data_IF_551897278252
#
_entry.id   IF_551897278252
#
_cell.length_a   1.000
_cell.length_b   1.000
_cell.length_c   1.000
_cell.angle_alpha   90.00
_cell.angle_beta   90.00
_cell.angle_gamma   90.00
#
_symmetry.space_group_name_H-M   'P 1'
#
loop_
_entity.id
_entity.type
_entity.pdbx_description
1 polymer ?
#
# COMPACT_ATOMS: atom_id res chain seq x y z
N UNK A 1 20.78 2.47 -14.67
CA UNK A 1 19.80 2.96 -14.02
C UNK A 1 18.69 3.45 -15.89
N UNK A 2 17.79 3.20 -15.55
CA UNK A 2 17.16 3.31 -16.56
C UNK A 2 15.83 4.89 -16.32
N UNK A 3 15.65 5.54 -16.95
CA UNK A 3 14.59 6.33 -16.81
C UNK A 3 13.34 6.14 -15.79
N UNK A 4 12.98 4.58 -15.78
CA UNK A 4 11.68 4.21 -14.86
C UNK A 4 12.73 3.31 -14.36
N UNK A 5 12.16 2.82 -13.11
CA UNK A 5 12.22 1.44 -12.15
C UNK A 5 11.09 0.97 -11.68
N UNK A 6 10.93 -0.53 -11.95
CA UNK A 6 10.17 -1.34 -11.60
C UNK A 6 10.90 -1.64 -10.55
N UNK A 7 10.16 -1.98 -9.29
CA UNK A 7 10.48 -2.58 -8.23
C UNK A 7 8.79 -3.14 -7.46
N UNK A 8 9.61 -4.63 -7.54
CA UNK A 8 8.82 -5.61 -6.73
C UNK A 8 9.31 -5.88 -5.38
N UNK A 9 8.50 -6.64 -4.58
CA UNK A 9 8.64 -6.98 -3.04
C UNK A 9 9.61 -8.51 -3.26
N UNK A 10 10.10 -9.20 -2.57
CA UNK A 10 10.51 -10.62 -2.78
C UNK A 10 9.49 -11.79 -2.94
N UNK A 11 8.24 -11.51 -2.51
CA UNK A 11 7.07 -12.41 -2.38
C UNK A 11 5.99 -11.53 -3.55
N UNK A 12 6.26 -10.98 -4.21
CA UNK A 12 5.62 -10.45 -5.69
C UNK A 12 5.97 -11.35 -6.87
N UNK A 13 4.85 -11.78 -7.73
CA UNK A 13 5.64 -12.62 -8.59
C UNK A 13 4.61 -11.32 -9.87
N UNK A 14 5.37 -11.19 -10.96
CA UNK A 14 4.50 -10.51 -12.06
C UNK A 14 3.53 -12.05 -12.68
N UNK A 15 2.14 -11.24 -12.88
CA UNK A 15 1.77 -12.57 -14.13
C UNK A 15 1.77 -11.83 -15.91
N UNK A 16 1.47 -13.38 -16.60
CA UNK A 16 1.81 -12.85 -17.90
C UNK A 16 1.08 -11.71 -18.45
N UNK A 17 2.37 -10.53 -18.94
CA UNK A 17 1.57 -9.48 -19.43
C UNK A 17 1.80 -9.54 -21.64
N UNK A 18 1.70 -8.51 -21.73
CA UNK A 18 1.09 -8.00 -23.19
C UNK A 18 2.50 -6.80 -23.02
N UNK A 19 3.51 -7.55 -23.50
CA UNK A 19 4.76 -6.16 -23.24
C UNK A 19 4.13 -4.86 -24.63
N UNK A 20 3.62 -5.35 -25.66
CA UNK A 20 2.76 -4.15 -27.12
C UNK A 20 1.90 -3.23 -25.88
N UNK A 21 1.11 -3.82 -25.26
CA UNK A 21 0.06 -3.20 -24.54
C UNK A 21 0.68 -2.02 -23.48
N UNK A 22 1.69 -2.60 -22.64
CA UNK A 22 2.56 -1.94 -21.87
C UNK A 22 3.31 -1.07 -22.43
N UNK A 23 3.50 -1.25 -23.23
CA UNK A 23 4.60 -0.03 -24.12
C UNK A 23 3.71 1.11 -24.52
N UNK A 24 2.56 0.59 -25.42
CA UNK A 24 1.48 1.44 -25.74
C UNK A 24 1.02 2.47 -24.71
N UNK A 25 0.72 1.66 -23.30
CA UNK A 25 0.31 2.59 -22.13
C UNK A 25 1.33 3.59 -21.65
N UNK A 26 2.38 3.27 -21.49
CA UNK A 26 3.74 3.82 -21.08
C UNK A 26 3.41 5.14 -21.88
N UNK A 27 3.49 4.95 -23.49
CA UNK A 27 4.09 5.90 -24.81
C UNK A 27 2.91 6.92 -24.57
N UNK A 28 1.22 6.86 -24.04
CA UNK A 28 0.64 7.26 -23.66
C UNK A 28 0.26 8.74 -22.60
N UNK A 29 0.71 7.94 -21.34
CA UNK A 29 0.95 8.34 -20.53
C UNK A 29 2.68 9.20 -20.21
N UNK A 30 3.33 9.07 -21.10
CA UNK A 30 4.59 9.71 -21.63
C UNK A 30 3.98 11.22 -22.38
N UNK A 31 3.06 11.06 -23.10
CA UNK A 31 2.94 12.16 -24.09
C UNK A 31 1.79 13.29 -23.40
N UNK A 32 1.28 12.80 -22.19
CA UNK A 32 0.37 13.38 -21.39
C UNK A 32 0.79 14.21 -20.32
N UNK A 33 1.76 13.24 -19.69
CA UNK A 33 2.57 14.05 -18.42
C UNK A 33 3.89 13.87 -18.34
N UNK A 34 4.70 13.61 -19.23
CA UNK A 34 6.32 13.50 -19.59
C UNK A 34 6.55 12.79 -18.62
N UNK A 35 7.33 13.32 -17.22
CA UNK A 35 8.34 12.36 -16.66
C UNK A 35 7.45 12.50 -14.93
N UNK A 36 6.18 13.23 -15.20
CA UNK A 36 5.70 13.55 -13.70
C UNK A 36 4.20 12.45 -13.39
N UNK A 37 4.66 11.27 -13.38
CA UNK A 37 4.12 10.06 -13.08
C UNK A 37 4.46 9.04 -12.86
N UNK A 38 3.79 8.26 -11.74
CA UNK A 38 3.83 7.07 -11.05
C UNK A 38 3.30 5.61 -11.92
N UNK A 39 3.49 4.59 -12.31
CA UNK A 39 2.88 3.69 -12.57
C UNK A 39 2.33 2.61 -11.07
N UNK A 40 1.20 2.18 -11.29
CA UNK A 40 0.15 1.32 -10.09
C UNK A 40 0.58 0.17 -10.81
N UNK A 41 0.41 -1.01 -10.24
CA UNK A 41 0.37 -2.55 -10.63
C UNK A 41 -1.13 -2.85 -9.93
N UNK A 42 -1.64 -3.96 -10.73
CA UNK A 42 -2.74 -4.01 -9.74
C UNK A 42 -2.40 -5.45 -8.54
N UNK A 43 -2.20 -5.31 -7.47
CA UNK A 43 -1.48 -6.66 -6.87
C UNK A 43 -2.35 -7.62 -6.14
N UNK A 44 -2.79 -9.37 -6.44
CA UNK A 44 -3.80 -9.85 -5.70
C UNK A 44 -3.18 -10.61 -4.83
N UNK A 45 -3.63 -10.32 -3.43
CA UNK A 45 -3.04 -10.06 -2.15
C UNK A 45 -3.58 -11.66 -1.52
N UNK A 46 -3.23 -12.66 -1.36
CA UNK A 46 -3.47 -14.08 -0.85
C UNK A 46 -3.56 -14.00 0.46
N UNK A 47 -4.20 -14.34 1.05
CA UNK A 47 -4.45 -14.73 2.71
C UNK A 47 -5.45 -16.01 2.76
N UNK A 48 -4.69 -15.92 4.69
CA UNK A 48 -6.01 -17.30 5.49
C UNK A 48 -6.96 -16.54 5.67
N UNK A 49 -8.15 -17.12 5.31
CA UNK A 49 -9.95 -16.56 6.16
C UNK A 49 -10.57 -17.71 6.37
N UNK A 50 -10.65 -17.89 7.60
CA UNK A 50 -11.12 -19.13 8.02
C UNK A 50 -9.97 -20.62 7.57
N UNK A 51 -10.88 -21.51 6.99
CA UNK A 51 -9.95 -22.54 6.66
C UNK A 51 -10.03 -22.69 5.11
N UNK A 52 -9.74 -21.09 4.69
CA UNK A 52 -9.80 -20.94 3.06
C UNK A 52 -8.85 -20.10 2.72
N UNK A 53 -8.51 -20.29 1.56
CA UNK A 53 -7.42 -19.02 1.42
C UNK A 53 -8.46 -18.04 0.09
N UNK A 54 -8.82 -16.54 0.50
CA UNK A 54 -9.18 -15.10 0.23
C UNK A 54 -8.21 -14.75 -0.59
N UNK A 55 -8.68 -14.03 -1.90
CA UNK A 55 -7.38 -12.36 -2.54
C UNK A 55 -8.64 -11.32 -2.18
N UNK A 56 -7.97 -10.66 -2.45
CA UNK A 56 -8.18 -9.16 -2.28
C UNK A 56 -7.16 -8.53 -3.48
N UNK A 57 -7.94 -7.31 -3.93
CA UNK A 57 -7.06 -6.39 -4.85
C UNK A 57 -6.48 -5.39 -4.49
N UNK A 58 -5.58 -4.90 -4.83
CA UNK A 58 -5.36 -3.84 -4.48
C UNK A 58 -4.08 -2.74 -6.08
N UNK A 59 -4.42 -1.87 -6.22
CA UNK A 59 -3.51 -0.76 -6.47
C UNK A 59 -1.88 -0.05 -5.95
N UNK A 60 -0.71 -0.54 -6.39
CA UNK A 60 0.16 -0.27 -5.89
C UNK A 60 1.54 0.50 -6.51
N UNK A 61 1.73 1.55 -6.72
CA UNK A 61 2.65 2.14 -7.53
C UNK A 61 3.91 1.38 -7.14
N UNK A 62 5.05 0.63 -8.52
CA UNK A 62 5.58 -0.05 -8.72
C UNK A 62 6.51 0.30 -9.63
N UNK A 63 5.81 1.35 -10.78
CA UNK A 63 6.69 1.84 -11.80
C UNK A 63 7.34 3.42 -11.29
N UNK A 64 7.91 3.76 -10.64
CA UNK A 64 8.54 4.93 -10.33
C UNK A 64 9.59 5.58 -11.42
N UNK A 65 9.45 6.89 -11.43
CA UNK A 65 10.39 7.37 -12.26
C UNK A 65 11.80 7.78 -11.57
N UNK A 66 12.64 8.17 -12.65
CA UNK A 66 14.19 8.40 -11.96
C UNK A 66 13.82 9.52 -11.09
N UNK A 67 14.70 9.17 -9.74
CA UNK A 67 15.28 9.83 -8.84
C UNK A 67 13.87 9.86 -7.50
N UNK A 68 13.02 8.97 -7.66
CA UNK A 68 11.41 8.68 -7.12
C UNK A 68 12.39 7.50 -5.57
N UNK A 69 12.37 7.67 -5.02
CA UNK A 69 12.67 6.24 -3.61
C UNK A 69 10.96 5.96 -2.68
N UNK A 70 11.35 5.26 -2.33
CA UNK A 70 10.21 4.30 -1.01
C UNK A 70 11.26 5.11 0.72
N UNK A 71 9.90 5.90 1.08
CA UNK A 71 10.23 6.44 2.19
C UNK A 71 9.84 5.81 3.14
N UNK A 72 10.04 5.67 4.66
CA UNK A 72 9.00 5.26 5.63
C UNK A 72 9.90 4.44 6.21
N UNK A 73 9.63 3.76 7.68
CA UNK A 73 10.23 2.92 8.54
C UNK A 73 9.37 1.12 8.39
N UNK A 74 8.17 1.45 8.01
CA UNK A 74 7.22 0.57 7.51
C UNK A 74 6.44 0.68 6.69
N UNK A 75 5.90 0.14 6.12
CA UNK A 75 4.37 -0.06 4.63
C UNK A 75 5.36 0.99 3.94
N UNK A 76 6.20 1.29 3.60
CA UNK A 76 7.05 2.57 3.09
C UNK A 76 6.28 2.68 1.84
N UNK A 77 5.88 4.12 1.52
CA UNK A 77 5.26 4.94 0.42
C UNK A 77 6.37 5.73 -0.59
N UNK A 78 6.14 6.03 -1.89
CA UNK A 78 7.05 6.82 -2.53
C UNK A 78 6.90 7.74 -2.15
N UNK A 79 8.51 8.46 -2.13
CA UNK A 79 8.60 9.86 -1.20
C UNK A 79 8.46 10.93 -2.24
N UNK A 80 7.17 11.00 -2.57
CA UNK A 80 6.58 12.34 -3.68
C UNK A 80 4.86 12.28 -4.14
N UNK A 81 4.82 13.28 -4.19
CA UNK A 81 3.28 14.13 -4.32
C UNK A 81 2.84 13.86 -6.24
N UNK A 82 3.82 12.92 -6.80
CA UNK A 82 3.46 13.28 -8.49
C UNK A 82 2.42 11.96 -8.44
N UNK A 83 1.22 12.07 -9.29
CA UNK A 83 0.20 11.30 -9.52
C UNK A 83 0.54 9.52 -9.75
N UNK A 84 -0.27 8.97 -9.51
CA UNK A 84 0.13 7.48 -9.54
C UNK A 84 -1.45 6.81 -10.47
N UNK A 85 -0.78 6.30 -12.15
CA UNK A 85 -1.83 5.51 -13.36
C UNK A 85 -1.28 4.57 -13.16
N UNK A 86 -3.27 3.74 -12.88
CA UNK A 86 -3.05 2.26 -13.78
C UNK A 86 -2.16 1.78 -14.62
N UNK A 87 -1.17 0.47 -14.56
CA UNK A 87 -0.40 0.13 -15.74
C UNK A 87 -1.64 -1.62 -15.96
N UNK A 88 -0.78 -1.64 -16.79
CA UNK A 88 -0.96 -3.19 -17.69
C UNK A 88 -0.35 -4.37 -16.98
N UNK A 89 -0.27 -4.10 -15.53
CA UNK A 89 0.53 -5.31 -15.07
C UNK A 89 -0.51 -5.89 -14.21
N UNK A 90 -0.31 -6.82 -13.89
CA UNK A 90 -0.33 -7.92 -12.58
C UNK A 90 0.67 -8.25 -11.69
N UNK A 91 0.73 -8.51 -10.11
CA UNK A 91 1.17 -9.57 -9.84
C UNK A 91 0.63 -10.41 -8.30
N UNK A 92 1.16 -11.21 -8.51
CA UNK A 92 0.63 -12.17 -7.37
C UNK A 92 1.28 -11.75 -6.08
N UNK A 93 0.87 -11.69 -4.68
CA UNK A 93 1.57 -11.31 -3.43
C UNK A 93 1.13 -12.63 -2.88
N UNK A 94 2.13 -13.86 -1.87
CA UNK A 94 1.42 -14.74 -1.13
C UNK A 94 2.07 -13.91 0.31
N UNK A 95 2.37 -13.21 0.39
CA UNK A 95 3.25 -12.67 1.18
C UNK A 95 2.56 -12.71 2.66
N UNK A 96 0.88 -12.78 2.59
CA UNK A 96 0.22 -12.88 3.67
C UNK A 96 0.07 -14.22 4.45
N UNK A 97 0.47 -15.12 3.97
CA UNK A 97 0.25 -16.95 3.74
C UNK A 97 1.10 -17.42 4.81
N UNK A 98 2.39 -16.41 5.03
CA UNK A 98 3.48 -16.97 5.76
C UNK A 98 3.21 -16.61 7.20
N UNK A 99 2.20 -16.66 7.75
CA UNK A 99 2.03 -16.41 9.44
C UNK A 99 1.75 -14.91 9.82
N UNK A 100 1.87 -14.39 10.86
CA UNK A 100 1.53 -13.24 11.40
C UNK A 100 2.25 -12.42 11.56
N UNK A 101 2.25 -11.33 10.81
CA UNK A 101 3.44 -10.44 10.81
C UNK A 101 3.04 -8.93 11.40
N UNK A 102 1.92 -9.37 12.39
CA UNK A 102 1.68 -8.17 13.45
C UNK A 102 2.13 -7.68 14.47
N UNK A 103 2.61 -8.98 15.26
CA UNK A 103 3.56 -8.70 16.31
C UNK A 103 4.97 -8.05 16.03
N UNK A 104 5.94 -8.41 14.62
CA UNK A 104 7.21 -8.50 14.04
C UNK A 104 6.99 -7.07 13.55
N UNK A 105 5.69 -6.13 13.24
CA UNK A 105 5.57 -4.72 12.36
C UNK A 105 5.22 -3.78 13.32
N UNK A 106 4.90 -4.66 15.07
CA UNK A 106 4.41 -3.31 15.81
C UNK A 106 5.18 -2.45 16.54
N UNK A 107 6.66 -3.18 17.20
CA UNK A 107 8.14 -1.81 17.29
C UNK A 107 7.85 -0.94 16.03
N UNK A 108 7.79 -1.17 14.96
CA UNK A 108 8.61 -0.58 13.85
C UNK A 108 7.21 0.57 13.33
N UNK A 109 5.74 0.23 13.78
CA UNK A 109 4.65 1.16 13.63
C UNK A 109 5.04 2.15 14.65
N UNK A 110 5.14 1.79 16.12
CA UNK A 110 5.33 2.09 17.31
C UNK A 110 6.12 3.28 17.29
N UNK A 111 7.59 3.19 16.19
CA UNK A 111 8.54 4.08 16.36
C UNK A 111 8.04 5.19 15.32
N UNK A 112 7.28 5.00 14.05
CA UNK A 112 7.33 5.76 13.05
C UNK A 112 5.95 6.21 13.82
N UNK A 113 4.93 5.90 14.26
CA UNK A 113 3.88 6.68 15.03
C UNK A 113 4.13 8.09 15.51
N UNK A 114 5.71 7.72 16.71
CA UNK A 114 6.45 8.46 17.48
C UNK A 114 6.91 9.37 16.23
N UNK A 115 7.34 9.61 15.39
CA UNK A 115 8.51 10.36 14.80
C UNK A 115 7.74 11.02 13.71
N UNK A 116 6.39 10.57 13.58
CA UNK A 116 5.24 11.47 12.68
C UNK A 116 3.94 11.57 13.25
N UNK A 117 4.36 12.34 14.76
CA UNK A 117 3.12 12.33 15.49
C UNK A 117 1.73 12.68 15.16
N UNK A 118 1.73 13.64 13.98
CA UNK A 118 0.59 14.08 12.94
C UNK A 118 -0.05 13.13 11.89
N UNK A 119 1.25 12.59 11.62
CA UNK A 119 0.97 11.89 10.00
C UNK A 119 0.05 10.87 10.62
N UNK A 120 -1.62 10.41 9.86
CA UNK A 120 -2.39 9.95 10.27
C UNK A 120 -2.19 8.56 9.19
N UNK A 121 -1.40 8.42 8.43
CA UNK A 121 -0.97 6.92 7.67
C UNK A 121 -0.40 5.94 8.38
N UNK A 122 0.42 6.26 9.78
CA UNK A 122 0.97 5.11 10.99
C UNK A 122 -0.21 5.14 11.85
N UNK A 123 -1.22 6.01 12.21
CA UNK A 123 -2.53 5.74 12.83
C UNK A 123 -3.16 4.70 12.60
N UNK A 124 -3.36 4.91 11.03
CA UNK A 124 -4.18 3.65 10.09
C UNK A 124 -3.59 2.68 10.72
N UNK A 125 -2.36 2.73 9.84
CA UNK A 125 -1.20 1.18 9.62
C UNK A 125 -1.65 0.43 11.51
N UNK A 126 -1.38 1.19 12.17
CA UNK A 126 -1.72 1.12 13.81
C UNK A 126 -2.83 0.29 13.91
N UNK A 127 -3.44 0.66 13.67
CA UNK A 127 -5.24 0.59 13.98
C UNK A 127 -5.75 -0.56 13.04
N UNK A 128 -5.43 -0.90 12.28
CA UNK A 128 -5.17 -2.19 11.23
C UNK A 128 -4.48 -3.61 11.64
N UNK A 129 -3.39 -3.40 12.09
CA UNK A 129 -2.52 -4.11 12.27
C UNK A 129 -2.84 -4.83 13.97
N UNK A 130 -3.27 -3.61 15.21
CA UNK A 130 -3.84 -4.07 16.00
C UNK A 130 -5.24 -5.07 15.87
N UNK A 131 -6.03 -4.33 15.28
CA UNK A 131 -7.42 -4.77 15.09
C UNK A 131 -7.11 -6.52 14.34
N UNK A 132 -6.12 -6.77 13.84
CA UNK A 132 -6.13 -8.07 12.76
C UNK A 132 -5.26 -8.98 13.90
N UNK A 133 -4.69 -8.13 15.16
CA UNK A 133 -4.13 -9.43 16.24
C UNK A 133 -5.54 -9.19 17.38
N UNK A 134 -6.58 -9.06 16.82
CA UNK A 134 -7.88 -8.67 17.65
C UNK A 134 -7.92 -8.04 18.84
N UNK A 135 -6.89 -7.45 19.29
CA UNK A 135 -6.16 -6.08 19.82
C UNK A 135 -7.90 -5.21 19.73
N UNK A 136 -8.90 -5.59 19.76
CA UNK A 136 -9.89 -4.28 19.43
C UNK A 136 -10.03 -2.99 20.48
N UNK A 137 -9.51 -3.27 21.59
CA UNK A 137 -9.86 -1.94 22.30
C UNK A 137 -8.58 -0.79 22.01
N UNK A 138 -7.59 -1.38 21.74
CA UNK A 138 -6.07 -0.54 20.97
C UNK A 138 -6.41 -0.22 20.16
N UNK A 139 -6.75 -1.05 18.95
CA UNK A 139 -7.14 -0.54 17.69
C UNK A 139 -8.35 0.55 17.42
N UNK A 140 -9.44 0.46 18.69
CA UNK A 140 -9.98 1.64 18.32
C UNK A 140 -9.43 2.95 19.08
N UNK A 141 -9.07 3.21 19.65
CA UNK A 141 -7.92 3.61 19.79
C UNK A 141 -7.30 4.46 19.18
N UNK A 142 -6.45 3.59 18.22
CA UNK A 142 -5.59 4.47 16.87
C UNK A 142 -6.64 4.71 15.82
N UNK A 143 -8.29 3.88 15.35
CA UNK A 143 -8.70 4.29 14.76
C UNK A 143 -9.53 5.49 14.67
N UNK A 144 -9.72 5.88 16.26
CA UNK A 144 -10.27 7.20 16.36
C UNK A 144 -9.35 8.67 16.59
N UNK A 145 -8.14 8.36 16.67
CA UNK A 145 -6.72 9.39 16.15
C UNK A 145 -6.47 9.55 15.02
N UNK A 146 -6.76 8.54 14.22
CA UNK A 146 -6.95 8.28 12.51
C UNK A 146 -7.90 9.49 12.21
N UNK A 147 -9.23 8.89 12.27
CA UNK A 147 -10.31 9.55 11.77
C UNK A 147 -10.49 11.30 12.71
N UNK A 148 -9.92 11.54 13.11
CA UNK A 148 -9.55 13.09 13.55
C UNK A 148 -9.02 13.84 12.99
N UNK A 149 -7.91 13.10 12.09
CA UNK A 149 -6.45 13.18 11.69
C UNK A 149 -6.45 13.34 10.05
N UNK A 150 -7.31 12.26 9.54
CA UNK A 150 -7.20 11.83 7.90
C UNK A 150 -7.59 12.96 7.16
N UNK A 151 -7.17 13.63 6.01
CA UNK A 151 -7.23 14.33 5.17
C UNK A 151 -8.53 14.01 4.35
N UNK A 152 -9.33 14.27 3.84
CA UNK A 152 -10.35 14.26 2.92
C UNK A 152 -10.40 13.37 2.00
N UNK A 153 -9.01 13.88 1.00
CA UNK A 153 -8.82 13.71 -0.14
C UNK A 153 -7.43 12.40 0.00
N UNK A 154 -7.29 11.71 0.98
CA UNK A 154 -6.28 10.87 1.37
C UNK A 154 -6.80 9.25 1.03
N UNK A 155 -6.20 8.38 0.08
CA UNK A 155 -6.23 7.26 -1.00
C UNK A 155 -6.74 6.37 0.53
N UNK A 156 -6.22 6.02 1.64
CA UNK A 156 -6.38 5.43 2.17
C UNK A 156 -7.59 5.91 3.43
N UNK A 157 -8.52 6.61 3.23
CA UNK A 157 -9.29 7.49 4.12
C UNK A 157 -10.59 6.04 4.30
N UNK A 158 -11.01 6.13 3.17
CA UNK A 158 -12.49 5.45 2.80
C UNK A 158 -12.06 3.70 3.84
N UNK A 159 -11.13 3.52 3.41
CA UNK A 159 -11.07 1.85 4.15
C UNK A 159 -10.54 2.10 5.46
N UNK A 160 -10.13 3.55 6.08
CA UNK A 160 -9.98 3.27 7.40
C UNK A 160 -11.22 3.70 8.16
N UNK A 161 -11.57 4.25 7.79
CA UNK A 161 -13.52 4.81 8.11
C UNK A 161 -14.11 3.27 8.14
N UNK A 162 -13.86 2.74 6.99
CA UNK A 162 -14.94 0.99 7.12
C UNK A 162 -14.31 0.59 8.29
N UNK A 163 -12.48 0.32 8.33
CA UNK A 163 -12.21 -0.57 9.39
C UNK A 163 -12.55 -0.05 10.81
N UNK A 164 -12.70 1.29 10.57
CA UNK A 164 -13.05 1.90 12.31
C UNK A 164 -14.50 1.49 12.75
N UNK A 165 -15.33 1.74 11.79
CA UNK A 165 -16.86 1.26 11.75
C UNK A 165 -17.01 -0.21 12.24
N UNK A 166 -16.39 -1.26 11.29
CA UNK A 166 -16.22 -2.28 11.41
C UNK A 166 -15.76 -2.91 12.83
N UNK A 167 -14.92 -1.78 13.65
CA UNK A 167 -14.56 -2.64 14.88
C UNK A 167 -15.16 -1.99 15.96
N UNK A 168 -15.95 -0.87 16.20
CA UNK A 168 -17.28 -0.93 17.04
C UNK A 168 -17.78 -1.81 17.20
#
# INVERSE_FOLDING_TARGET
DGDWNLVLDADETLRPYSRERLEERISRLWAAYGQAWMGAITRYDSYHDGDGISVSTSLIPRLLPRGVRYGGIIHEQPDTGIECYPLLLEADHDGYLSGDKGERNLPYLEKAACMYPQGPYYRFQMAATLRNMKRLKDSLHWFRSFYEKVPGQAGYRTEGILLYLYTL
#
